data_IF_866645318294
#
_entry.id   IF_866645318294
#
_cell.length_a   1.000
_cell.length_b   1.000
_cell.length_c   1.000
_cell.angle_alpha   90.00
_cell.angle_beta   90.00
_cell.angle_gamma   90.00
#
_symmetry.space_group_name_H-M   'P 1'
#
loop_
_entity.id
_entity.type
_entity.pdbx_description
1 polymer ?
#
# COMPACT_ATOMS: atom_id res chain seq x y z
N UNK A 1 17.86 -9.57 -16.28
CA UNK A 1 17.68 -8.63 -15.82
C UNK A 1 16.31 -8.08 -16.01
N UNK A 2 16.20 -7.20 -14.65
CA UNK A 2 15.04 -6.55 -14.44
C UNK A 2 14.95 -5.20 -14.64
N UNK A 3 14.24 -4.49 -14.67
CA UNK A 3 13.36 -2.60 -14.72
C UNK A 3 13.28 -2.38 -13.21
N UNK A 4 14.44 -1.21 -12.82
CA UNK A 4 13.89 -0.37 -11.57
C UNK A 4 13.00 0.79 -11.89
N UNK A 5 11.74 0.54 -11.42
CA UNK A 5 10.45 1.94 -12.12
C UNK A 5 10.34 2.13 -10.58
N UNK A 6 9.31 3.20 -10.46
CA UNK A 6 8.32 4.06 -9.22
C UNK A 6 7.31 3.75 -9.94
N UNK A 7 6.30 3.51 -9.48
CA UNK A 7 5.20 3.66 -9.76
C UNK A 7 4.22 4.22 -8.97
N UNK A 8 3.00 5.23 -9.10
CA UNK A 8 2.54 5.80 -8.39
C UNK A 8 0.94 5.74 -8.93
N UNK A 9 0.25 5.33 -7.96
CA UNK A 9 -1.25 4.98 -7.96
C UNK A 9 -2.21 5.24 -6.67
N UNK A 10 -3.55 5.37 -6.67
CA UNK A 10 -4.58 5.52 -5.97
C UNK A 10 -5.02 4.24 -5.70
N UNK A 11 -4.92 3.41 -6.00
CA UNK A 11 -5.22 1.53 -5.82
C UNK A 11 -4.54 0.43 -5.28
N UNK A 12 -4.87 0.53 -3.48
CA UNK A 12 -4.12 0.09 -3.00
C UNK A 12 -3.71 -1.54 -3.31
N UNK A 13 -4.25 -2.24 -4.24
CA UNK A 13 -4.22 -3.63 -4.63
C UNK A 13 -3.06 -3.20 -5.62
N UNK A 14 -3.07 -2.61 -6.29
CA UNK A 14 -2.31 -2.41 -7.41
C UNK A 14 -0.82 -2.43 -6.87
N UNK A 15 -1.06 -1.08 -5.90
CA UNK A 15 0.25 -0.94 -5.38
C UNK A 15 1.08 -2.15 -4.88
N UNK A 16 0.76 -3.20 -3.97
CA UNK A 16 0.91 -3.82 -3.06
C UNK A 16 1.17 -5.36 -4.12
N UNK A 17 0.62 -5.37 -5.38
CA UNK A 17 0.57 -6.72 -6.07
C UNK A 17 2.04 -6.45 -6.34
N UNK A 18 2.38 -4.91 -7.24
CA UNK A 18 3.32 -4.62 -8.06
C UNK A 18 4.47 -4.06 -7.51
N UNK A 19 4.67 -3.91 -6.67
CA UNK A 19 5.81 -3.13 -5.91
C UNK A 19 6.54 -4.12 -4.79
N UNK A 20 7.68 -3.94 -4.87
CA UNK A 20 8.65 -4.34 -3.60
C UNK A 20 8.74 -3.97 -3.33
N UNK A 21 8.48 -2.33 -2.90
CA UNK A 21 8.32 -1.59 -1.24
C UNK A 21 7.29 -0.84 -1.83
N UNK A 22 7.18 -0.31 -0.67
CA UNK A 22 5.80 0.53 -0.31
C UNK A 22 6.02 1.85 0.39
N UNK A 23 5.33 2.97 -0.46
CA UNK A 23 5.45 4.26 0.10
C UNK A 23 4.27 5.25 -0.20
N UNK A 24 4.17 5.83 1.22
CA UNK A 24 2.53 6.59 1.06
C UNK A 24 3.27 8.25 1.24
N UNK A 25 2.61 9.11 0.49
CA UNK A 25 2.72 10.37 0.57
C UNK A 25 2.28 11.56 0.74
N UNK A 26 2.22 12.18 1.59
CA UNK A 26 0.93 13.25 2.11
C UNK A 26 1.73 14.36 2.26
N UNK A 27 0.85 15.71 1.67
CA UNK A 27 1.42 16.79 2.32
C UNK A 27 3.27 17.39 2.23
N UNK A 28 3.71 16.77 0.76
CA UNK A 28 5.16 16.82 0.43
C UNK A 28 6.06 16.20 0.82
N UNK A 29 5.84 14.88 1.80
CA UNK A 29 6.34 14.08 2.81
C UNK A 29 6.26 12.74 2.26
N UNK A 30 7.56 11.72 1.74
CA UNK A 30 7.27 10.32 1.54
C UNK A 30 7.76 9.56 2.31
N UNK A 31 6.67 8.69 2.79
CA UNK A 31 6.84 7.78 3.89
C UNK A 31 6.96 6.33 3.30
N UNK A 32 8.36 5.57 3.51
CA UNK A 32 8.80 4.39 2.56
C UNK A 32 8.80 3.27 3.88
N UNK A 33 7.95 2.52 3.62
CA UNK A 33 7.57 1.63 4.44
C UNK A 33 8.59 0.17 4.52
N UNK A 34 9.45 -0.09 5.79
CA UNK A 34 10.31 -1.29 5.75
C UNK A 34 9.51 -2.91 5.16
N UNK A 35 8.32 -3.28 5.59
CA UNK A 35 6.97 -4.46 5.18
C UNK A 35 6.30 -3.89 5.26
N UNK A 36 5.45 -4.90 4.78
CA UNK A 36 3.77 -5.24 4.19
C UNK A 36 2.43 -4.65 5.65
N UNK A 37 3.03 -5.28 7.07
CA UNK A 37 2.73 -5.38 7.79
C UNK A 37 2.73 -3.47 8.21
N UNK A 38 3.88 -3.14 8.07
CA UNK A 38 3.97 -1.87 8.87
C UNK A 38 2.91 -0.69 7.76
N UNK A 39 2.95 -1.23 6.22
CA UNK A 39 1.85 -0.82 5.55
C UNK A 39 0.49 -0.37 5.92
N UNK A 40 0.36 -1.93 5.96
CA UNK A 40 -1.14 -2.49 6.33
C UNK A 40 -1.92 -1.61 7.81
N UNK A 41 -0.60 -1.75 8.94
CA UNK A 41 -0.95 -1.02 10.43
C UNK A 41 -1.28 0.42 10.23
N UNK A 42 -0.66 1.28 9.11
CA UNK A 42 -0.43 2.75 8.88
C UNK A 42 -2.13 2.89 9.10
N UNK A 43 -2.37 3.72 9.30
CA UNK A 43 -4.29 4.01 9.73
C UNK A 43 -4.34 5.04 7.80
N UNK A 44 -3.76 5.84 8.01
CA UNK A 44 -3.43 6.85 6.26
C UNK A 44 -3.36 5.97 4.89
N UNK A 45 -2.98 4.52 5.28
CA UNK A 45 -2.78 4.15 3.83
C UNK A 45 -3.93 3.19 3.81
N UNK A 46 -5.36 3.42 4.61
CA UNK A 46 -6.50 2.97 4.62
C UNK A 46 -6.24 1.70 3.84
N UNK A 47 -5.43 0.65 4.10
CA UNK A 47 -5.20 -0.86 3.56
C UNK A 47 -6.22 -2.01 4.61
N UNK A 48 -6.39 -1.18 6.20
CA UNK A 48 -7.02 -1.79 7.17
C UNK A 48 -8.31 -2.09 6.88
N UNK A 49 -8.78 -1.26 6.59
CA UNK A 49 -10.12 -0.65 6.28
C UNK A 49 -10.63 -1.96 4.67
N UNK A 50 -9.56 -1.07 3.74
CA UNK A 50 -10.11 -2.16 2.35
C UNK A 50 -10.11 -3.87 3.15
N UNK A 51 -9.44 -4.08 3.98
CA UNK A 51 -9.07 -5.86 4.48
C UNK A 51 -10.35 -6.23 4.82
N UNK A 52 -10.79 -5.13 6.11
CA UNK A 52 -12.16 -5.46 6.87
C UNK A 52 -13.08 -5.23 6.14
N UNK A 53 -13.60 -4.40 4.89
CA UNK A 53 -14.22 -4.22 4.14
C UNK A 53 -14.37 -5.76 3.27
N UNK A 54 -13.84 -6.20 2.91
CA UNK A 54 -13.72 -7.42 1.72
C UNK A 54 -13.93 -8.76 3.16
N UNK A 55 -13.44 -8.62 3.90
CA UNK A 55 -13.34 -9.96 5.13
C UNK A 55 -15.21 -10.11 5.14
N UNK A 56 -15.73 -8.93 5.20
CA UNK A 56 -16.92 -8.71 4.94
C UNK A 56 -18.01 -9.46 4.16
N UNK A 57 -17.52 -8.92 3.34
CA UNK A 57 -18.51 -9.36 1.94
C UNK A 57 -17.95 -10.67 1.43
N UNK A 58 -17.33 -11.51 1.99
CA UNK A 58 -16.74 -12.67 1.02
C UNK A 58 -17.02 -13.81 2.69
N UNK A 59 -18.24 -13.19 3.01
CA UNK A 59 -18.60 -14.13 4.49
C UNK A 59 -20.31 -14.04 4.00
#
# INVERSE_FOLDING_TARGET
QGITSIFVTHDLKEAVLTGDRLAYMERGRLHIFDNLSDFTADPRTGMGQEIEFWKKISR
#
